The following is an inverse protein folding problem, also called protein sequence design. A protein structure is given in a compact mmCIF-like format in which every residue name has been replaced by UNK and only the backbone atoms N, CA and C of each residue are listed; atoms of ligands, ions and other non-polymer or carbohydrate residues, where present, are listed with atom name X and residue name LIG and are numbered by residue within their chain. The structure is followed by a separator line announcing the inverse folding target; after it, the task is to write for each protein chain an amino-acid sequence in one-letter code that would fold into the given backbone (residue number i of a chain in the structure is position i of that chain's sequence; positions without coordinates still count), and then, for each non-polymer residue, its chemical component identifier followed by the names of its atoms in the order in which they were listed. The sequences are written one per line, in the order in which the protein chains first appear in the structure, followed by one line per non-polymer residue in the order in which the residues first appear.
data_IF_796741481892
#
_entry.id   IF_796741481892
#
_cell.length_a   1.000
_cell.length_b   1.000
_cell.length_c   1.000
_cell.angle_alpha   90.00
_cell.angle_beta   90.00
_cell.angle_gamma   90.00
#
_symmetry.space_group_name_H-M   'P 1'
#
loop_
_entity.id
_entity.type
_entity.pdbx_description
1 polymer ?
#
# COMPACT_ATOMS: atom_id res chain seq x y z
N UNK A 1 16.68 3.87 27.95
CA UNK A 1 15.76 4.57 27.99
C UNK A 1 15.78 4.93 29.33
N UNK A 2 15.77 6.21 29.71
CA UNK A 2 15.38 6.78 31.05
C UNK A 2 13.91 6.37 31.44
N UNK A 3 13.44 5.45 32.13
CA UNK A 3 11.97 5.33 32.81
C UNK A 3 11.47 6.66 33.48
N UNK A 4 10.33 6.82 33.51
CA UNK A 4 9.77 8.51 34.11
C UNK A 4 8.27 7.70 34.42
N UNK A 5 8.23 7.78 36.10
CA UNK A 5 6.66 7.57 36.82
C UNK A 5 5.66 8.50 36.23
N UNK A 6 4.50 7.79 36.34
CA UNK A 6 3.28 8.29 35.33
C UNK A 6 2.68 9.12 36.33
N UNK A 7 2.85 9.05 37.22
CA UNK A 7 2.58 10.24 38.66
C UNK A 7 3.40 11.59 38.40
N UNK A 8 4.75 11.48 38.17
CA UNK A 8 5.03 12.74 37.65
C UNK A 8 4.90 13.25 36.37
N UNK A 9 4.45 12.53 35.51
CA UNK A 9 3.86 12.76 33.48
C UNK A 9 2.45 13.38 33.49
N UNK A 10 1.21 12.32 34.43
CA UNK A 10 0.05 13.22 34.45
C UNK A 10 -0.53 13.95 35.37
N UNK A 11 -1.70 14.47 34.90
CA UNK A 11 -2.28 14.78 36.03
C UNK A 11 -3.49 13.53 37.07
N UNK A 12 -3.78 13.99 38.22
CA UNK A 12 -4.00 12.89 39.13
C UNK A 12 -5.29 12.47 38.20
N UNK A 13 -6.43 12.97 37.69
CA UNK A 13 -7.33 12.62 37.14
C UNK A 13 -7.50 12.17 35.55
N UNK A 14 -6.38 11.91 35.47
CA UNK A 14 -5.55 11.21 34.21
C UNK A 14 -5.22 9.85 34.82
N UNK A 15 -4.69 10.30 35.70
CA UNK A 15 -3.59 8.77 36.01
C UNK A 15 -5.07 7.87 36.21
N UNK A 16 -6.24 8.39 37.45
CA UNK A 16 -7.09 7.48 37.74
C UNK A 16 -7.49 6.90 36.68
N UNK A 17 -7.87 7.85 35.49
CA UNK A 17 -8.56 6.96 34.22
C UNK A 17 -7.85 5.71 34.05
N UNK A 18 -6.08 5.96 33.45
CA UNK A 18 -5.59 5.36 33.16
C UNK A 18 -5.39 3.88 33.91
N UNK A 19 -5.07 4.31 35.21
CA UNK A 19 -5.37 3.32 36.00
C UNK A 19 -6.58 2.04 35.90
N UNK A 20 -7.65 2.17 35.55
CA UNK A 20 -8.73 1.28 35.14
C UNK A 20 -8.61 0.63 34.46
N UNK A 21 -7.58 0.96 33.31
CA UNK A 21 -6.93 -0.04 32.07
C UNK A 21 -5.92 -0.66 32.63
N UNK A 22 -4.88 -0.36 33.27
CA UNK A 22 -3.72 -1.08 33.35
C UNK A 22 -3.66 -0.54 34.63
N UNK A 23 -2.83 -1.37 35.32
CA UNK A 23 -1.70 -0.90 36.58
C UNK A 23 -0.68 -1.64 37.09
N UNK A 24 0.29 -1.16 37.15
CA UNK A 24 1.40 -1.80 37.87
C UNK A 24 2.36 -2.18 36.56
N UNK A 25 1.58 -2.06 35.44
CA UNK A 25 2.53 -2.59 34.39
C UNK A 25 3.17 -1.08 33.24
N UNK A 26 3.89 -1.35 32.86
CA UNK A 26 4.94 -0.54 31.39
C UNK A 26 4.34 -0.56 30.70
N UNK A 27 3.64 0.40 30.39
CA UNK A 27 3.20 0.52 28.90
C UNK A 27 3.61 1.46 27.79
N UNK A 28 3.88 1.61 26.84
CA UNK A 28 4.49 1.96 25.75
C UNK A 28 3.23 2.96 25.19
N UNK A 29 3.54 4.37 25.36
CA UNK A 29 2.94 6.04 25.33
C UNK A 29 3.57 6.07 23.60
N UNK A 30 2.92 6.06 22.27
CA UNK A 30 3.78 6.66 21.01
C UNK A 30 3.30 7.75 21.45
N UNK A 31 4.74 8.48 20.26
CA UNK A 31 4.37 10.10 20.28
C UNK A 31 3.88 10.32 19.03
N UNK A 32 2.89 11.65 19.37
CA UNK A 32 1.52 12.01 18.31
C UNK A 32 2.56 12.55 17.08
N UNK A 33 3.52 12.91 17.13
CA UNK A 33 3.86 12.76 15.46
C UNK A 33 3.99 11.47 14.66
N UNK A 34 3.54 11.60 13.44
CA UNK A 34 3.72 10.65 12.61
C UNK A 34 5.05 10.09 12.53
N UNK A 35 5.69 8.99 12.79
CA UNK A 35 7.40 8.60 12.61
C UNK A 35 7.14 9.01 11.27
N UNK A 36 8.38 9.76 10.61
CA UNK A 36 8.88 10.11 9.41
C UNK A 36 9.52 9.02 9.59
N UNK A 37 9.49 8.46 7.84
CA UNK A 37 10.23 7.05 7.46
C UNK A 37 11.56 7.47 7.62
N UNK A 38 11.89 6.79 8.00
CA UNK A 38 13.65 6.74 8.10
C UNK A 38 14.71 7.14 7.37
N UNK A 39 14.96 8.44 7.36
CA UNK A 39 15.92 9.39 6.20
C UNK A 39 14.90 10.59 5.90
N UNK A 40 13.59 10.62 5.69
CA UNK A 40 13.07 11.40 5.48
C UNK A 40 13.55 13.35 5.93
N UNK A 41 13.49 13.01 7.05
CA UNK A 41 14.24 14.23 7.58
C UNK A 41 15.66 14.46 7.26
N UNK A 42 16.07 13.80 6.55
CA UNK A 42 17.96 14.07 6.81
C UNK A 42 18.14 14.67 4.80
N UNK A 43 17.23 14.15 3.92
CA UNK A 43 17.46 14.44 2.92
C UNK A 43 18.49 13.22 2.18
N UNK A 44 18.75 12.45 2.45
CA UNK A 44 19.53 11.79 2.59
C UNK A 44 19.42 10.00 1.64
N UNK A 45 17.50 10.12 1.15
CA UNK A 45 17.42 9.30 0.20
C UNK A 45 17.02 10.09 -0.74
N UNK A 46 16.64 11.22 -0.91
CA UNK A 46 16.69 12.29 -1.50
C UNK A 46 18.17 12.32 -2.80
N UNK A 47 19.19 12.41 -1.74
CA UNK A 47 20.65 12.18 -2.71
C UNK A 47 21.05 11.33 -2.85
N UNK A 48 20.78 10.13 -2.78
CA UNK A 48 20.82 8.35 -2.87
C UNK A 48 19.85 8.59 -4.37
N UNK A 49 18.79 8.90 -3.98
CA UNK A 49 17.89 8.75 -5.63
C UNK A 49 18.72 9.70 -6.80
N UNK A 50 18.87 10.88 -6.62
CA UNK A 50 19.70 11.94 -7.28
C UNK A 50 20.89 11.52 -7.87
N UNK A 51 21.81 11.00 -7.19
CA UNK A 51 22.86 9.88 -7.03
C UNK A 51 23.03 9.06 -8.18
N UNK A 52 21.59 8.11 -8.07
CA UNK A 52 21.97 7.27 -8.92
C UNK A 52 21.37 7.43 -10.06
N UNK A 53 20.55 8.44 -10.13
CA UNK A 53 19.90 8.87 -11.20
C UNK A 53 20.83 9.52 -12.64
N UNK A 54 22.04 10.30 -11.42
CA UNK A 54 23.38 10.47 -12.54
C UNK A 54 24.10 9.64 -12.90
N UNK A 55 24.69 8.84 -12.23
CA UNK A 55 25.03 7.65 -11.98
C UNK A 55 25.01 6.76 -13.87
N UNK A 56 23.31 7.14 -13.40
CA UNK A 56 22.78 6.13 -15.18
C UNK A 56 22.91 7.35 -16.22
N UNK A 57 22.68 8.33 -15.76
CA UNK A 57 22.92 9.53 -17.13
C UNK A 57 24.20 9.26 -17.63
N UNK A 58 25.04 8.99 -16.45
CA UNK A 58 26.67 9.60 -16.73
C UNK A 58 27.27 8.19 -17.58
N UNK A 59 26.38 6.85 -17.41
CA UNK A 59 26.62 5.66 -18.07
C UNK A 59 25.62 5.74 -19.72
N UNK A 60 24.42 6.37 -19.59
CA UNK A 60 24.14 6.33 -20.82
C UNK A 60 24.58 7.27 -21.91
N UNK A 61 25.53 8.32 -21.17
CA UNK A 61 26.17 9.40 -21.88
C UNK A 61 27.99 8.77 -22.51
N UNK A 62 28.23 7.12 -21.76
CA UNK A 62 29.26 6.63 -22.40
C UNK A 62 30.27 6.41 -21.56
N UNK A 63 29.85 6.93 -20.33
CA UNK A 63 31.34 6.82 -19.10
C UNK A 63 31.10 5.43 -18.97
N UNK A 64 32.27 4.66 -18.67
CA UNK A 64 32.70 3.12 -18.12
C UNK A 64 31.96 2.81 -16.76
N UNK A 65 31.73 1.95 -16.25
CA UNK A 65 31.67 1.60 -14.34
C UNK A 65 32.57 2.21 -13.51
N UNK A 66 33.94 1.90 -14.40
CA UNK A 66 35.19 2.42 -13.57
C UNK A 66 35.50 3.69 -13.45
N UNK A 67 34.89 4.55 -14.46
CA UNK A 67 34.86 6.26 -14.27
C UNK A 67 33.57 6.52 -13.54
N UNK A 68 32.52 5.69 -13.67
CA UNK A 68 31.58 5.73 -12.67
C UNK A 68 31.65 5.63 -11.31
N UNK A 69 32.78 4.41 -10.31
CA UNK A 69 33.50 4.30 -9.72
C UNK A 69 34.15 5.21 -8.67
N UNK A 70 35.25 5.64 -9.77
CA UNK A 70 36.06 6.97 -9.54
C UNK A 70 34.95 7.89 -8.72
N UNK A 71 34.73 8.47 -9.67
CA UNK A 71 33.21 9.83 -9.62
C UNK A 71 32.64 10.04 -8.42
N UNK A 72 31.79 8.38 -8.29
CA UNK A 72 31.17 8.50 -6.82
C UNK A 72 31.68 7.86 -5.78
N UNK A 73 32.69 7.31 -5.87
CA UNK A 73 33.68 6.70 -4.61
C UNK A 73 32.39 5.23 -4.09
N UNK A 74 32.26 4.53 -5.58
CA UNK A 74 31.69 3.02 -4.86
C UNK A 74 32.22 1.78 -5.55
N UNK A 75 31.64 0.90 -5.15
CA UNK A 75 32.05 -0.21 -5.70
C UNK A 75 31.41 -0.95 -6.74
N UNK A 76 32.38 -1.46 -7.76
CA UNK A 76 32.21 -2.00 -9.04
C UNK A 76 30.77 -2.85 -8.83
N UNK A 77 30.11 -3.60 -7.85
CA UNK A 77 28.97 -4.30 -7.49
C UNK A 77 27.68 -3.25 -7.70
N UNK A 78 28.25 -2.39 -6.91
CA UNK A 78 27.21 -1.31 -6.29
C UNK A 78 27.01 -0.41 -7.87
N UNK A 79 27.94 0.00 -8.66
CA UNK A 79 27.52 0.73 -10.23
C UNK A 79 27.13 -0.06 -10.73
N UNK A 80 27.18 -1.08 -10.86
CA UNK A 80 27.19 -2.12 -11.94
C UNK A 80 25.46 -2.73 -11.61
N UNK A 81 25.14 -3.09 -10.42
CA UNK A 81 23.72 -3.06 -10.24
C UNK A 81 22.55 -1.22 -10.45
N UNK A 82 23.36 0.10 -9.75
CA UNK A 82 22.76 1.07 -10.28
C UNK A 82 22.43 0.92 -11.88
N UNK A 83 23.29 0.88 -12.74
CA UNK A 83 23.39 0.84 -14.13
C UNK A 83 22.59 -0.27 -14.73
N UNK A 84 22.86 -1.51 -14.41
CA UNK A 84 22.08 -2.66 -14.61
C UNK A 84 20.43 -2.73 -14.36
N UNK A 85 20.42 -2.18 -13.07
CA UNK A 85 18.90 -2.56 -12.48
C UNK A 85 18.12 -1.52 -13.68
N UNK A 86 17.19 -2.82 -13.67
CA UNK A 86 16.35 -2.12 -14.97
C UNK A 86 15.56 -0.86 -14.76
N UNK A 87 15.93 0.03 -16.11
CA UNK A 87 15.21 1.53 -16.13
C UNK A 87 13.89 2.17 -15.45
N UNK A 88 12.54 0.97 -15.19
CA UNK A 88 11.74 0.98 -15.33
C UNK A 88 11.24 1.24 -13.63
N UNK A 89 12.40 0.51 -12.79
CA UNK A 89 11.69 0.85 -11.37
C UNK A 89 11.94 2.28 -10.91
N UNK A 90 13.06 2.96 -11.16
CA UNK A 90 13.28 3.67 -11.14
C UNK A 90 12.61 5.48 -11.55
N UNK A 91 12.00 4.80 -12.51
CA UNK A 91 11.36 6.07 -13.07
C UNK A 91 9.53 5.71 -12.49
N UNK A 92 9.49 4.30 -11.35
CA UNK A 92 8.17 4.41 -10.83
C UNK A 92 8.10 5.11 -9.77
N UNK A 93 7.84 6.26 -9.10
CA UNK A 93 7.50 6.92 -8.10
C UNK A 93 6.42 6.39 -7.26
N UNK A 94 6.51 5.46 -6.36
CA UNK A 94 5.46 5.22 -5.30
C UNK A 94 4.41 6.21 -4.81
N UNK A 95 3.23 6.07 -4.83
CA UNK A 95 2.44 6.75 -4.18
C UNK A 95 0.84 5.97 -4.26
N UNK A 96 0.39 6.46 -2.78
CA UNK A 96 -1.09 6.05 -2.67
C UNK A 96 -2.17 6.52 -3.52
N UNK A 97 -1.93 6.57 -4.74
CA UNK A 97 -2.72 6.77 -5.75
C UNK A 97 -3.02 5.82 -6.88
N UNK A 98 -4.18 5.84 -7.39
CA UNK A 98 -4.58 4.98 -8.98
C UNK A 98 -3.76 5.46 -10.13
N UNK A 99 -3.30 6.87 -10.28
CA UNK A 99 -1.99 7.16 -11.25
C UNK A 99 -0.84 6.28 -10.95
N UNK A 100 -0.35 6.37 -9.72
CA UNK A 100 0.97 5.22 -9.35
C UNK A 100 0.95 3.86 -9.37
N UNK A 101 -0.48 2.98 -9.11
CA UNK A 101 -0.65 1.67 -9.51
C UNK A 101 -0.73 1.66 -11.02
N UNK A 102 -1.21 2.53 -11.69
CA UNK A 102 -1.77 2.17 -13.21
C UNK A 102 -0.41 2.17 -13.72
N UNK A 103 0.54 3.13 -12.87
CA UNK A 103 2.28 3.12 -14.13
C UNK A 103 2.87 1.50 -13.07
N UNK A 104 2.92 1.55 -12.44
CA UNK A 104 3.45 0.14 -12.04
C UNK A 104 2.44 -1.09 -12.34
N UNK A 105 1.26 -0.94 -12.30
CA UNK A 105 0.58 -2.41 -13.92
C UNK A 105 1.11 -2.24 -15.09
N UNK A 106 1.41 -0.84 -16.15
CA UNK A 106 2.09 -1.15 -17.31
C UNK A 106 3.01 -1.40 -17.21
N UNK A 107 4.19 -1.33 -16.10
CA UNK A 107 5.49 -1.85 -16.14
C UNK A 107 5.70 -3.45 -15.13
N UNK A 108 4.28 -3.64 -15.51
CA UNK A 108 4.67 -5.55 -14.73
C UNK A 108 5.24 -5.76 -13.47
N UNK A 109 4.63 -4.79 -12.10
CA UNK A 109 5.11 -4.77 -11.07
C UNK A 109 4.34 -4.29 -10.12
N UNK A 110 3.35 -5.06 -10.31
CA UNK A 110 1.85 -4.79 -9.53
C UNK A 110 1.65 -5.27 -8.51
N UNK A 111 2.24 -6.60 -8.11
CA UNK A 111 3.50 -7.17 -6.43
C UNK A 111 4.02 -6.24 -5.96
N UNK A 112 4.92 -5.47 -6.46
CA UNK A 112 5.56 -4.65 -5.93
C UNK A 112 4.47 -3.20 -5.27
N UNK A 113 3.62 -2.33 -6.30
CA UNK A 113 2.93 -1.23 -5.75
C UNK A 113 1.98 -1.94 -4.43
N UNK A 114 1.48 -3.15 -4.39
CA UNK A 114 0.55 -4.06 -3.63
C UNK A 114 1.66 -3.91 -2.14
N UNK A 115 2.74 -4.11 -2.44
CA UNK A 115 3.13 -4.64 -0.92
C UNK A 115 4.15 -3.15 -0.27
N UNK A 116 4.29 -2.21 -1.32
CA UNK A 116 5.05 -1.18 -0.43
C UNK A 116 3.32 -0.33 0.19
N UNK A 117 2.24 -0.17 -0.60
CA UNK A 117 1.03 0.20 -0.06
C UNK A 117 0.59 -0.52 1.10
N UNK A 118 0.73 -1.88 0.96
CA UNK A 118 0.10 -2.24 2.26
C UNK A 118 0.99 -1.72 3.36
N UNK A 119 2.72 -2.12 3.23
CA UNK A 119 2.98 -1.63 4.37
C UNK A 119 3.68 0.02 4.88
N UNK A 120 3.06 0.93 3.69
CA UNK A 120 3.55 2.43 4.24
C UNK A 120 2.05 3.00 4.38
N UNK A 121 1.13 2.56 3.74
CA UNK A 121 -0.09 3.51 3.78
C UNK A 121 -1.62 3.18 3.93
N UNK A 122 -1.67 1.64 3.43
CA UNK A 122 -2.45 0.47 3.79
C UNK A 122 -2.21 -0.13 5.43
N UNK A 123 -1.06 -0.12 5.62
CA UNK A 123 -0.62 -0.49 7.35
C UNK A 123 -1.42 -1.85 7.58
N UNK A 124 -1.32 -2.64 6.62
CA UNK A 124 -1.41 -4.21 6.78
C UNK A 124 -0.46 -4.92 6.25
N UNK A 125 0.50 -5.09 6.97
CA UNK A 125 1.85 -5.70 6.94
C UNK A 125 1.40 -7.55 7.10
N UNK A 126 0.51 -8.00 7.76
CA UNK A 126 -0.06 -9.21 7.81
C UNK A 126 -0.36 -9.49 6.72
N UNK A 127 -1.45 -8.68 5.72
CA UNK A 127 -1.84 -9.31 4.53
C UNK A 127 -0.76 -8.99 3.40
N UNK A 128 0.12 -8.15 3.73
CA UNK A 128 1.46 -7.92 2.68
C UNK A 128 2.28 -9.31 2.70
N UNK A 129 2.66 -9.60 4.15
CA UNK A 129 2.88 -10.88 4.18
C UNK A 129 2.15 -12.10 3.67
N UNK A 130 1.03 -12.24 3.70
CA UNK A 130 0.15 -13.77 3.53
C UNK A 130 0.38 -13.37 1.60
N UNK A 131 0.44 -12.25 1.25
CA UNK A 131 0.57 -12.58 -0.29
C UNK A 131 1.49 -13.30 -0.83
N UNK A 132 2.57 -12.83 -0.30
CA UNK A 132 4.08 -13.66 -0.71
C UNK A 132 4.15 -15.48 -0.43
N UNK A 133 3.31 -15.54 0.04
CA UNK A 133 3.52 -17.28 0.48
C UNK A 133 3.48 -18.55 -0.27
N UNK A 134 2.73 -17.30 -1.69
CA UNK A 134 1.92 -18.62 -2.64
C UNK A 134 2.24 -17.76 -4.06
N UNK A 135 2.79 -18.07 -5.25
CA UNK A 135 2.28 -17.36 -6.45
C UNK A 135 1.08 -17.07 -6.68
N UNK A 136 1.15 -15.45 -6.95
CA UNK A 136 -0.34 -15.22 -7.29
C UNK A 136 -0.70 -14.65 -8.76
N UNK A 137 -1.89 -14.69 -9.46
CA UNK A 137 -2.13 -13.77 -10.32
C UNK A 137 -2.27 -11.99 -10.00
N UNK A 138 -1.63 -11.36 -10.26
CA UNK A 138 -2.21 -10.02 -10.18
C UNK A 138 -2.58 -9.61 -11.19
N UNK A 139 -3.86 -8.71 -11.31
CA UNK A 139 -4.20 -7.69 -12.73
C UNK A 139 -4.30 -6.60 -11.99
N UNK A 140 -3.39 -5.06 -13.14
CA UNK A 140 -3.18 -4.35 -13.32
C UNK A 140 -4.77 -3.46 -12.53
N UNK A 141 -4.93 -2.35 -12.64
CA UNK A 141 -6.06 -1.31 -12.36
C UNK A 141 -7.47 -1.40 -12.91
N UNK A 142 -7.96 -1.93 -12.89
CA UNK A 142 -9.30 -2.03 -13.90
C UNK A 142 -10.54 -1.36 -12.80
N UNK A 143 -11.71 -1.06 -13.64
CA UNK A 143 -13.10 -0.47 -13.78
C UNK A 143 -13.92 -1.63 -13.07
N UNK A 144 -14.39 -1.77 -12.36
CA UNK A 144 -15.58 -2.75 -11.80
C UNK A 144 -16.63 -2.37 -10.91
N UNK A 145 -17.86 -2.54 -11.18
CA UNK A 145 -18.81 -2.15 -10.51
C UNK A 145 -18.95 -2.51 -9.14
N UNK A 146 -18.97 -1.73 -7.92
CA UNK A 146 -18.05 -1.93 -6.27
C UNK A 146 -19.73 -2.75 -5.80
N UNK A 147 -20.96 -3.04 -6.59
CA UNK A 147 -22.21 -3.73 -6.21
C UNK A 147 -21.47 -5.40 -6.34
N UNK A 148 -20.28 -5.38 -6.89
CA UNK A 148 -19.86 -6.96 -6.45
C UNK A 148 -18.57 -7.63 -5.46
N UNK A 149 -18.72 -6.69 -4.77
CA UNK A 149 -17.59 -6.88 -3.70
C UNK A 149 -18.45 -7.30 -3.06
N UNK A 150 -18.09 -8.54 -1.79
CA UNK A 150 -18.37 -8.69 -0.46
C UNK A 150 -17.15 -7.84 0.30
N UNK A 151 -17.43 -7.14 1.24
CA UNK A 151 -16.81 -6.28 2.26
C UNK A 151 -16.34 -7.44 3.39
N UNK A 152 -14.84 -7.56 3.78
CA UNK A 152 -14.71 -8.44 4.88
C UNK A 152 -14.16 -7.74 5.85
N UNK A 153 -14.53 -6.54 6.54
CA UNK A 153 -14.23 -5.75 7.65
C UNK A 153 -15.42 -4.77 7.80
N UNK A 154 -16.62 -4.45 8.65
CA UNK A 154 -17.05 -3.30 8.78
C UNK A 154 -17.51 -3.34 10.33
N UNK A 155 -18.78 -2.66 10.70
CA UNK A 155 -19.33 -2.72 12.00
C UNK A 155 -20.44 -3.56 11.91
N UNK A 156 -20.69 -4.21 10.77
CA UNK A 156 -22.03 -5.17 11.43
C UNK A 156 -21.31 -6.92 11.70
N UNK A 157 -22.40 -7.34 12.64
CA UNK A 157 -21.69 -8.51 13.49
C UNK A 157 -21.10 -9.75 12.73
N UNK A 158 -21.64 -9.88 11.40
CA UNK A 158 -21.07 -10.60 11.03
C UNK A 158 -20.05 -10.76 9.92
N UNK A 159 -19.39 -9.95 10.04
CA UNK A 159 -18.38 -9.38 9.16
C UNK A 159 -17.58 -10.36 9.66
N UNK A 160 -16.01 -10.92 8.79
CA UNK A 160 -14.77 -11.49 9.18
C UNK A 160 -14.22 -10.60 9.80
N UNK A 161 -14.13 -9.16 10.30
CA UNK A 161 -13.52 -8.22 10.84
C UNK A 161 -14.58 -7.46 11.45
N UNK A 162 -14.94 -7.40 12.47
CA UNK A 162 -16.12 -6.83 13.27
C UNK A 162 -15.33 -5.27 13.57
N UNK A 163 -15.56 -3.89 13.21
CA UNK A 163 -14.98 -2.47 13.55
C UNK A 163 -15.68 -1.74 14.62
N UNK A 164 -15.53 -1.08 15.63
CA UNK A 164 -16.04 -0.59 16.32
C UNK A 164 -16.54 0.85 15.18
N UNK A 165 -18.46 0.87 15.72
CA UNK A 165 -19.62 1.24 14.39
C UNK A 165 -19.03 2.88 14.84
N UNK A 166 -18.79 3.63 15.68
CA UNK A 166 -18.53 5.04 15.57
C UNK A 166 -16.84 5.27 14.96
N UNK A 167 -15.64 4.48 15.22
CA UNK A 167 -14.69 5.00 14.41
C UNK A 167 -14.82 4.67 13.25
N UNK A 168 -15.52 3.32 13.07
CA UNK A 168 -15.96 3.10 11.04
C UNK A 168 -16.86 4.38 10.89
N UNK A 169 -17.76 4.85 11.31
CA UNK A 169 -18.17 6.12 10.80
C UNK A 169 -17.54 7.85 10.42
N UNK A 170 -16.59 7.65 12.08
CA UNK A 170 -15.63 9.07 11.44
C UNK A 170 -15.45 8.56 10.39
N UNK A 171 -14.37 7.20 10.33
CA UNK A 171 -13.51 6.83 8.98
C UNK A 171 -13.97 7.03 7.31
N UNK A 172 -15.04 6.71 7.86
CA UNK A 172 -15.77 6.61 6.55
C UNK A 172 -16.34 8.07 6.11
N UNK A 173 -16.96 8.81 6.71
CA UNK A 173 -17.07 10.42 6.57
C UNK A 173 -15.93 11.34 6.11
N UNK A 174 -14.71 10.84 6.47
CA UNK A 174 -13.74 11.72 6.46
C UNK A 174 -12.98 11.09 4.85
N UNK A 175 -13.35 9.71 4.43
CA UNK A 175 -12.73 9.19 3.32
C UNK A 175 -14.60 10.14 2.38
N UNK A 176 -15.46 10.20 2.41
CA UNK A 176 -16.19 10.64 1.63
C UNK A 176 -15.34 12.36 0.99
N UNK A 177 -15.01 12.94 2.09
CA UNK A 177 -14.49 13.95 2.05
C UNK A 177 -13.28 14.18 1.20
N UNK A 178 -12.87 13.10 1.17
CA UNK A 178 -11.18 12.71 0.61
C UNK A 178 -11.51 12.84 -1.06
N UNK A 179 -12.49 11.55 -1.23
CA UNK A 179 -12.96 11.24 -2.16
C UNK A 179 -13.60 12.16 -3.77
N UNK A 180 -14.55 12.88 -2.80
CA UNK A 180 -14.61 14.13 -3.35
C UNK A 180 -13.76 15.52 -3.96
N UNK A 181 -12.72 15.23 -2.54
CA UNK A 181 -11.83 16.44 -2.83
C UNK A 181 -10.55 15.72 -4.43
N UNK A 182 -10.22 14.44 -4.02
CA UNK A 182 -9.12 14.03 -4.44
C UNK A 182 -9.54 12.90 -5.57
N UNK A 183 -9.48 12.87 -6.57
CA UNK A 183 -9.97 11.83 -7.48
C UNK A 183 -9.32 10.34 -8.14
N UNK A 184 -7.80 10.75 -7.39
CA UNK A 184 -6.67 10.02 -7.82
C UNK A 184 -6.30 9.24 -5.90
N UNK A 185 -7.89 8.54 -5.96
CA UNK A 185 -7.43 7.53 -4.90
C UNK A 185 -6.93 6.32 -5.17
N UNK A 186 -6.03 5.76 -4.21
CA UNK A 186 -5.81 4.35 -4.03
C UNK A 186 -6.74 3.64 -5.00
N UNK A 187 -6.62 2.24 -5.38
CA UNK A 187 -7.49 1.30 -5.43
C UNK A 187 -7.93 0.42 -4.74
N UNK A 188 -9.07 -0.51 -4.82
CA UNK A 188 -9.35 -1.21 -3.76
C UNK A 188 -9.02 -2.70 -4.31
N UNK A 189 -8.52 -3.44 -3.51
CA UNK A 189 -7.96 -4.85 -3.26
C UNK A 189 -8.57 -5.76 -3.00
N UNK A 190 -9.08 -6.56 -3.88
CA UNK A 190 -9.72 -7.89 -4.28
C UNK A 190 -9.65 -9.04 -4.78
N UNK A 191 -9.66 -10.19 -3.86
CA UNK A 191 -10.05 -11.31 -3.90
C UNK A 191 -10.84 -11.96 -4.97
N UNK A 192 -10.51 -12.61 -6.05
CA UNK A 192 -11.59 -14.01 -6.44
C UNK A 192 -11.62 -14.87 -6.09
N UNK A 193 -12.01 -15.65 -5.46
CA UNK A 193 -11.55 -16.92 -4.37
C UNK A 193 -13.40 -17.58 -4.76
N UNK A 194 -13.36 -18.68 -4.98
CA UNK A 194 -14.59 -19.60 -4.95
C UNK A 194 -15.95 -19.21 -5.67
N UNK A 195 -15.51 -17.91 -6.58
CA UNK A 195 -16.74 -17.78 -7.78
C UNK A 195 -17.03 -16.42 -7.04
N UNK A 196 -16.60 -15.73 -6.26
CA UNK A 196 -16.78 -14.12 -5.47
C UNK A 196 -15.82 -13.79 -5.42
N UNK A 197 -15.65 -11.99 -5.03
CA UNK A 197 -15.06 -11.48 -5.18
C UNK A 197 -15.00 -10.54 -3.22
N UNK A 198 -14.05 -11.17 -2.58
CA UNK A 198 -13.56 -10.57 -1.19
C UNK A 198 -12.66 -9.19 -1.15
N UNK A 199 -13.62 -8.48 -0.68
CA UNK A 199 -12.62 -7.15 -1.01
C UNK A 199 -11.77 -7.03 0.67
N UNK A 200 -10.37 -7.58 0.37
CA UNK A 200 -9.57 -7.32 1.27
C UNK A 200 -8.83 -5.99 2.19
N UNK A 201 -8.75 -4.90 0.92
CA UNK A 201 -8.43 -3.77 1.31
C UNK A 201 -9.11 -2.66 0.84
N UNK A 202 -9.55 -1.78 1.33
CA UNK A 202 -10.23 -0.56 1.70
C UNK A 202 -11.70 -0.63 1.38
N UNK A 203 -12.21 -1.15 2.50
CA UNK A 203 -13.52 -1.58 2.63
C UNK A 203 -14.11 -0.54 3.57
N UNK A 204 -13.22 0.72 4.22
CA UNK A 204 -14.16 2.08 4.64
C UNK A 204 -14.01 2.99 3.20
N UNK A 205 -13.35 2.49 2.11
CA UNK A 205 -13.41 3.45 0.67
C UNK A 205 -14.82 3.37 0.37
N UNK A 206 -14.73 1.70 0.36
CA UNK A 206 -16.03 1.25 -0.70
C UNK A 206 -16.99 1.34 -0.21
N UNK A 207 -17.37 1.46 1.13
CA UNK A 207 -18.62 1.97 1.93
C UNK A 207 -18.62 3.98 1.78
N UNK A 208 -17.88 4.62 1.60
CA UNK A 208 -17.35 5.89 0.95
C UNK A 208 -17.93 5.78 0.02
N UNK A 209 -17.75 5.25 -1.46
CA UNK A 209 -18.45 5.01 -2.33
C UNK A 209 -19.52 4.61 -2.65
N UNK A 210 -20.40 3.78 -1.60
CA UNK A 210 -21.99 3.57 -1.92
C UNK A 210 -22.89 4.69 -1.41
N UNK A 211 -22.11 5.65 -0.12
CA UNK A 211 -22.79 6.55 0.55
C UNK A 211 -22.52 7.57 -0.84
N UNK A 212 -21.46 7.48 -1.25
CA UNK A 212 -21.65 8.96 -2.21
C UNK A 212 -22.43 8.67 -3.79
N UNK A 213 -22.70 7.16 -3.81
CA UNK A 213 -23.72 7.09 -5.58
C UNK A 213 -23.05 6.65 -6.33
N UNK A 214 -21.41 6.28 -5.75
CA UNK A 214 -20.37 5.94 -6.76
C UNK A 214 -20.33 4.54 -7.12
N UNK A 215 -20.87 4.18 -8.52
CA UNK A 215 -21.48 2.80 -9.03
C UNK A 215 -20.04 1.95 -9.49
N UNK A 216 -19.03 2.51 -9.79
CA UNK A 216 -17.98 2.04 -9.94
C UNK A 216 -16.28 2.76 -9.57
N UNK A 217 -15.58 1.43 -9.08
CA UNK A 217 -14.38 1.84 -8.50
C UNK A 217 -13.27 0.64 -8.99
N UNK A 218 -11.78 1.82 -9.26
CA UNK A 218 -10.58 1.19 -10.02
C UNK A 218 -10.66 -0.06 -8.70
N UNK A 219 -9.75 -1.18 -9.84
CA UNK A 219 -9.44 -2.40 -8.55
C UNK A 219 -8.74 -2.73 -9.02
N UNK A 220 -7.67 -3.14 -7.66
CA UNK A 220 -6.47 -4.63 -8.51
C UNK A 220 -7.10 -6.23 -7.63
N UNK A 221 -7.38 -6.91 -8.78
CA UNK A 221 -7.27 -8.02 -8.53
C UNK A 221 -6.24 -8.87 -8.40
N UNK A 222 -6.47 -9.91 -7.38
CA UNK A 222 -5.30 -10.94 -7.36
C UNK A 222 -6.27 -12.51 -7.20
N UNK A 223 -5.76 -13.21 -7.44
CA UNK A 223 -6.05 -14.82 -7.63
C UNK A 223 -5.13 -15.40 -7.11
N UNK A 224 -5.36 -16.57 -6.88
CA UNK A 224 -4.02 -18.01 -6.15
C UNK A 224 -4.02 -18.70 -7.47
N UNK A 225 -5.19 -19.60 -7.63
CA UNK A 225 -5.52 -20.49 -8.87
C UNK A 225 -6.07 -20.49 -9.59
N UNK A 226 -4.80 -21.09 -10.91
CA UNK A 226 -5.17 -21.17 -12.25
C UNK A 226 -6.69 -21.50 -12.71
N UNK A 227 -7.30 -22.73 -11.92
CA UNK A 227 -8.59 -23.07 -12.21
C UNK A 227 -9.85 -21.57 -11.73
N UNK A 228 -9.21 -20.74 -10.93
CA UNK A 228 -10.16 -19.47 -10.58
C UNK A 228 -9.97 -18.41 -11.30
N UNK A 229 -8.68 -18.53 -11.89
CA UNK A 229 -8.12 -17.05 -12.96
C UNK A 229 -9.06 -17.78 -13.94
N UNK A 230 -9.37 -18.60 -14.50
CA UNK A 230 -9.43 -19.43 -15.98
C UNK A 230 -11.54 -18.86 -15.68
N UNK A 231 -12.04 -19.43 -14.50
CA UNK A 231 -13.15 -19.19 -14.46
C UNK A 231 -13.82 -17.91 -14.23
N UNK A 232 -12.83 -16.79 -13.65
CA UNK A 232 -12.89 -15.55 -13.53
C UNK A 232 -12.68 -14.60 -14.80
N UNK A 233 -11.93 -15.06 -15.77
CA UNK A 233 -11.97 -14.64 -17.39
C UNK A 233 -12.72 -15.01 -17.86
N UNK A 234 -13.63 -16.05 -17.64
CA UNK A 234 -15.20 -16.82 -18.64
C UNK A 234 -15.82 -15.55 -18.26
N UNK A 235 -16.16 -15.11 -17.31
CA UNK A 235 -17.12 -14.64 -16.42
C UNK A 235 -16.87 -12.95 -16.58
N UNK A 236 -15.80 -12.60 -16.32
CA UNK A 236 -15.43 -11.19 -16.10
C UNK A 236 -14.33 -10.59 -17.20
N UNK A 237 -13.64 -11.47 -17.89
CA UNK A 237 -12.47 -11.16 -19.05
C UNK A 237 -12.72 -9.51 -19.70
N UNK A 238 -13.97 -9.13 -19.34
CA UNK A 238 -14.23 -8.03 -20.55
C UNK A 238 -13.61 -6.73 -19.77
N UNK A 239 -14.07 -6.70 -18.24
CA UNK A 239 -13.55 -5.40 -17.23
C UNK A 239 -11.70 -5.41 -17.42
N UNK A 240 -11.16 -6.63 -17.70
CA UNK A 240 -9.70 -7.03 -17.44
C UNK A 240 -8.74 -6.89 -19.22
N UNK A 241 -9.51 -6.91 -20.08
CA UNK A 241 -8.92 -7.16 -21.76
C UNK A 241 -8.05 -6.29 -21.55
N UNK A 242 -7.95 -4.74 -21.12
CA UNK A 242 -6.69 -4.22 -21.13
C UNK A 242 -5.68 -3.83 -20.09
N UNK A 243 -5.84 -4.83 -19.07
CA UNK A 243 -5.44 -5.23 -17.99
C UNK A 243 -4.02 -6.19 -18.33
N UNK A 244 -2.48 -5.92 -17.75
CA UNK A 244 -1.30 -6.15 -17.54
C UNK A 244 -1.83 -7.49 -16.49
N UNK A 245 -1.27 -8.51 -16.71
CA UNK A 245 -1.52 -9.42 -15.83
C UNK A 245 -0.37 -10.34 -15.62
N UNK A 246 0.43 -10.31 -14.10
CA UNK A 246 1.58 -11.02 -13.53
C UNK A 246 1.37 -12.18 -12.78
N UNK A 247 2.43 -13.16 -12.89
CA UNK A 247 2.51 -13.89 -11.81
C UNK A 247 3.64 -13.88 -10.80
N UNK A 248 3.56 -13.69 -9.42
CA UNK A 248 4.33 -13.32 -8.55
C UNK A 248 3.89 -14.51 -7.45
#
# INVERSE_FOLDING_TARGET
MAYRNAQEIFPEGLLRQIQRYVSGETIYVPAREEKKAWGETSGYQQYIRERNRDIRAGFSQGMTIDQLMDKYALSWDTVKRIVYSRKEIDMLRYSAALSSAQAYGRAGKMDTWIHLYLNEDGRNIPFSDGLKLFDRYYFSPALFPIRLFHRCAGPEPEMKYPIDKDWWAIRVADLEKSIQNDPDMPPLIVHYVDGEFELNDGNHRHKAYENLGIENAWVILWITEEAEKDDFLSKYGEYVKDCTVIRR
#
